data_IF_947769241444
#
_entry.id   IF_947769241444
#
_cell.length_a   1.000
_cell.length_b   1.000
_cell.length_c   1.000
_cell.angle_alpha   90.00
_cell.angle_beta   90.00
_cell.angle_gamma   90.00
#
_symmetry.space_group_name_H-M   'P 1'
#
loop_
_entity.id
_entity.type
_entity.pdbx_description
1 polymer ?
#
# COMPACT_ATOMS: atom_id res chain seq x y z
N UNK A 1 1.76 9.07 -20.50
CA UNK A 1 3.05 8.30 -20.14
C UNK A 1 2.19 6.77 -20.33
N UNK A 2 3.46 6.03 -21.17
CA UNK A 2 3.15 4.84 -21.35
C UNK A 2 3.75 3.74 -20.70
N UNK A 3 3.39 3.81 -19.43
CA UNK A 3 3.83 2.66 -18.34
C UNK A 3 3.64 1.61 -18.27
N UNK A 4 4.47 -0.05 -18.54
CA UNK A 4 4.39 -0.91 -18.60
C UNK A 4 4.30 -1.34 -17.05
N UNK A 5 3.35 -2.32 -16.64
CA UNK A 5 3.34 -2.49 -14.96
C UNK A 5 4.24 -3.67 -14.72
N UNK A 6 5.56 -3.63 -13.83
CA UNK A 6 6.21 -4.60 -13.45
C UNK A 6 5.48 -5.62 -12.73
N UNK A 7 4.76 -4.51 -11.06
CA UNK A 7 4.39 -5.59 -10.28
C UNK A 7 3.51 -4.52 -9.35
N UNK A 8 2.30 -5.39 -8.27
CA UNK A 8 1.18 -4.52 -8.09
C UNK A 8 1.40 -5.61 -6.67
N UNK A 9 1.42 -5.17 -5.30
CA UNK A 9 1.26 -5.38 -4.19
C UNK A 9 0.29 -4.91 -3.07
N UNK A 10 -0.83 -4.98 -2.67
CA UNK A 10 -1.48 -4.97 -1.37
C UNK A 10 -1.28 -5.23 -0.33
N UNK A 11 -1.07 -3.96 0.60
CA UNK A 11 -0.26 -4.57 1.74
C UNK A 11 -1.57 -4.80 3.11
N UNK A 12 -1.55 -5.17 4.07
CA UNK A 12 -2.64 -5.50 4.47
C UNK A 12 -2.21 -6.06 5.95
N UNK A 13 -3.19 -5.78 6.89
CA UNK A 13 -2.76 -6.16 8.19
C UNK A 13 -3.74 -8.06 8.60
N UNK A 14 -3.32 -9.09 9.23
CA UNK A 14 -3.58 -10.30 8.81
C UNK A 14 -4.85 -10.04 10.41
N UNK A 15 -6.13 -10.40 9.68
CA UNK A 15 -7.34 -9.95 10.94
C UNK A 15 -7.40 -12.07 11.30
N UNK A 16 -7.02 -12.07 12.68
CA UNK A 16 -7.31 -13.08 13.42
C UNK A 16 -8.46 -13.12 14.26
N UNK A 17 -9.49 -14.23 14.14
CA UNK A 17 -10.50 -14.41 15.24
C UNK A 17 -10.52 -14.55 16.62
N UNK A 18 -10.80 -14.01 17.28
CA UNK A 18 -10.87 -14.06 18.78
C UNK A 18 -12.08 -15.13 19.43
N UNK A 19 -13.05 -15.31 18.02
CA UNK A 19 -14.06 -16.28 18.40
C UNK A 19 -15.37 -15.85 18.66
N UNK A 20 -15.35 -14.53 18.78
CA UNK A 20 -16.55 -13.64 18.37
C UNK A 20 -17.29 -13.41 16.92
N UNK A 21 -18.16 -12.95 17.06
CA UNK A 21 -18.94 -13.07 15.91
C UNK A 21 -18.26 -11.70 14.65
N UNK A 22 -17.99 -10.60 15.37
CA UNK A 22 -17.37 -9.42 14.91
C UNK A 22 -16.09 -9.77 14.22
N UNK A 23 -15.24 -10.71 15.13
CA UNK A 23 -13.73 -11.19 14.39
C UNK A 23 -13.95 -11.99 13.22
N UNK A 24 -14.73 -12.89 13.36
CA UNK A 24 -15.82 -14.07 12.83
C UNK A 24 -15.88 -13.22 11.37
N UNK A 25 -16.95 -12.12 11.49
CA UNK A 25 -16.92 -11.37 10.11
C UNK A 25 -16.09 -10.30 9.55
N UNK A 26 -15.00 -9.64 9.83
CA UNK A 26 -13.96 -9.24 9.77
C UNK A 26 -13.08 -10.00 8.73
N UNK A 27 -12.88 -11.25 9.53
CA UNK A 27 -11.77 -12.10 8.83
C UNK A 27 -13.03 -12.70 7.59
N UNK A 28 -14.34 -12.89 7.74
CA UNK A 28 -14.72 -13.14 6.25
C UNK A 28 -14.42 -12.70 5.34
N UNK A 29 -14.88 -10.86 5.63
CA UNK A 29 -14.76 -9.87 4.66
C UNK A 29 -13.36 -9.91 4.13
N UNK A 30 -12.12 -10.13 5.09
CA UNK A 30 -11.02 -9.63 4.40
C UNK A 30 -10.81 -11.55 3.40
N UNK A 31 -10.96 -12.52 3.58
CA UNK A 31 -10.97 -13.01 2.78
C UNK A 31 -11.72 -12.90 1.52
N UNK A 32 -12.60 -12.51 1.43
CA UNK A 32 -13.52 -12.14 0.40
C UNK A 32 -12.53 -11.01 -0.52
N UNK A 33 -12.26 -9.73 0.14
CA UNK A 33 -10.95 -9.45 -0.67
C UNK A 33 -9.58 -9.57 -1.28
N UNK A 34 -9.34 -10.21 -0.18
CA UNK A 34 -8.08 -11.02 -0.87
C UNK A 34 -7.96 -12.22 -2.11
N UNK A 35 -9.42 -12.68 -1.90
CA UNK A 35 -9.83 -13.62 -2.87
C UNK A 35 -10.22 -12.45 -4.27
N UNK A 36 -10.63 -11.39 -3.94
CA UNK A 36 -11.09 -10.67 -5.47
C UNK A 36 -9.36 -9.72 -5.78
N UNK A 37 -8.42 -9.15 -5.09
CA UNK A 37 -7.20 -8.82 -5.28
C UNK A 37 -6.33 -9.83 -6.43
N UNK A 38 -6.89 -10.96 -6.10
CA UNK A 38 -6.32 -12.40 -6.81
C UNK A 38 -6.63 -12.60 -8.08
N UNK A 39 -8.12 -12.00 -8.04
CA UNK A 39 -8.72 -12.51 -9.26
C UNK A 39 -8.18 -11.73 -10.46
N UNK A 40 -7.74 -10.28 -9.95
CA UNK A 40 -7.05 -9.03 -10.35
C UNK A 40 -5.56 -9.19 -11.02
N UNK A 41 -5.31 -10.08 -10.90
CA UNK A 41 -3.57 -10.39 -10.40
C UNK A 41 -2.81 -9.93 -9.26
N UNK A 42 -3.68 -8.85 -8.72
CA UNK A 42 -3.33 -7.86 -7.45
C UNK A 42 -2.22 -9.15 -6.42
N UNK A 43 -1.05 -9.30 -6.35
CA UNK A 43 -0.51 -9.79 -4.99
C UNK A 43 -0.50 -9.16 -3.77
N UNK A 44 -0.64 -9.96 -2.78
CA UNK A 44 -0.93 -8.94 -1.30
C UNK A 44 0.10 -9.53 -0.11
N UNK A 45 0.25 -8.90 0.16
CA UNK A 45 1.14 -9.28 1.90
C UNK A 45 0.80 -8.89 3.00
N UNK A 46 0.10 -10.02 3.95
CA UNK A 46 0.13 -9.72 5.01
C UNK A 46 1.38 -9.94 6.27
N UNK A 47 1.03 -8.30 7.05
CA UNK A 47 1.71 -8.04 7.67
C UNK A 47 1.76 -9.25 8.75
N UNK A 48 2.77 -9.19 9.51
CA UNK A 48 2.59 -10.34 10.76
C UNK A 48 3.01 -9.66 12.07
N UNK A 49 2.44 -10.33 13.19
CA UNK A 49 2.83 -9.62 15.06
C UNK A 49 4.22 -10.25 14.65
N UNK A 50 5.18 -8.82 15.63
CA UNK A 50 6.15 -9.62 16.01
C UNK A 50 6.43 -9.63 17.59
N UNK A 51 6.55 -10.18 18.82
CA UNK A 51 6.10 -10.14 20.67
C UNK A 51 7.71 -9.80 20.35
N UNK A 52 7.65 -8.42 20.87
CA UNK A 52 8.80 -7.81 21.48
C UNK A 52 8.48 -7.67 22.98
N UNK A 53 9.05 -8.07 24.12
CA UNK A 53 9.00 -7.58 25.68
C UNK A 53 7.19 -8.00 26.27
N UNK A 54 6.96 -8.89 25.49
CA UNK A 54 5.80 -9.75 26.17
C UNK A 54 4.29 -8.74 25.28
N UNK A 55 4.61 -7.75 24.76
CA UNK A 55 3.49 -7.32 23.79
C UNK A 55 3.25 -7.56 22.33
N UNK A 56 2.31 -7.39 21.77
CA UNK A 56 1.97 -7.75 20.54
C UNK A 56 2.02 -6.50 20.17
N UNK A 57 2.93 -6.09 18.89
CA UNK A 57 3.06 -5.07 17.96
C UNK A 57 2.37 -5.34 16.61
N UNK A 58 1.35 -4.96 16.02
CA UNK A 58 0.75 -4.90 14.94
C UNK A 58 1.63 -4.39 14.74
N UNK A 59 2.81 -4.36 13.59
CA UNK A 59 3.81 -3.56 12.90
C UNK A 59 4.46 -4.70 11.91
N UNK A 60 4.33 -4.39 10.26
CA UNK A 60 4.49 -4.78 9.36
C UNK A 60 4.02 -4.51 7.84
N UNK A 61 3.07 -4.06 7.94
CA UNK A 61 2.36 -3.71 6.67
C UNK A 61 3.38 -2.72 6.00
N UNK A 62 3.55 -1.56 6.76
CA UNK A 62 4.62 -0.48 6.36
C UNK A 62 6.16 -0.37 6.00
N UNK A 63 6.40 -1.44 6.82
CA UNK A 63 7.77 -2.21 7.04
C UNK A 63 7.59 -2.99 5.96
N UNK A 64 7.02 -3.71 5.66
CA UNK A 64 6.67 -4.96 4.18
C UNK A 64 7.06 -3.67 2.51
N UNK A 65 5.86 -3.06 2.86
CA UNK A 65 5.85 -1.72 1.50
C UNK A 65 6.74 -1.25 1.36
N UNK A 66 7.81 -0.28 2.72
CA UNK A 66 8.77 0.31 2.78
C UNK A 66 10.12 -0.65 1.96
N UNK A 67 10.58 -1.70 2.47
CA UNK A 67 11.52 -2.87 1.88
C UNK A 67 10.83 -3.33 0.40
N UNK A 68 9.96 -3.66 0.16
CA UNK A 68 9.51 -3.77 -1.23
C UNK A 68 9.97 -2.31 -2.16
N UNK A 69 9.59 -1.36 -2.12
CA UNK A 69 10.06 -0.41 -2.62
C UNK A 69 11.49 -0.17 -2.67
N UNK A 70 12.18 -0.05 -1.57
CA UNK A 70 13.97 -0.15 -1.64
C UNK A 70 14.39 -1.49 -2.47
N UNK A 71 13.94 -2.74 -2.50
CA UNK A 71 14.38 -3.94 -3.16
C UNK A 71 14.21 -3.27 -4.71
N UNK A 72 12.86 -3.19 -4.85
CA UNK A 72 12.67 -2.27 -6.12
C UNK A 72 13.41 -1.66 -7.29
N UNK A 73 14.10 -0.94 -5.91
CA UNK A 73 14.87 0.60 -6.24
C UNK A 73 16.10 0.36 -6.48
N UNK A 74 16.95 -0.87 -5.48
CA UNK A 74 18.42 -1.05 -5.60
C UNK A 74 18.46 -2.52 -6.64
N UNK A 75 17.18 -3.43 -6.60
CA UNK A 75 17.75 -4.23 -7.79
C UNK A 75 16.91 -3.73 -9.15
N UNK A 76 17.05 -2.06 -9.48
CA UNK A 76 17.02 -1.74 -10.48
C UNK A 76 15.62 -2.40 -11.23
N UNK A 77 14.15 -2.96 -10.54
CA UNK A 77 13.20 -3.82 -10.94
C UNK A 77 12.28 -2.50 -11.43
N UNK A 78 11.89 -1.16 -11.26
CA UNK A 78 11.46 -0.79 -12.29
C UNK A 78 12.10 1.13 -12.17
N UNK A 79 12.30 2.12 -12.69
CA UNK A 79 12.27 3.24 -13.18
C UNK A 79 10.96 4.11 -11.76
N UNK A 80 9.58 3.54 -11.76
CA UNK A 80 8.22 4.24 -11.23
C UNK A 80 7.97 3.79 -10.28
N UNK A 81 7.75 3.86 -9.17
CA UNK A 81 7.20 3.76 -7.89
C UNK A 81 5.51 4.48 -7.55
N UNK A 82 4.47 4.01 -7.73
CA UNK A 82 2.76 4.33 -7.42
C UNK A 82 3.06 3.85 -5.92
N UNK A 83 2.65 5.15 -5.02
CA UNK A 83 2.42 4.84 -3.85
C UNK A 83 1.01 5.17 -3.53
N UNK A 84 0.01 4.22 -3.15
CA UNK A 84 -1.24 4.56 -2.83
C UNK A 84 -1.39 4.37 -1.32
N UNK A 85 -0.55 5.36 -0.22
CA UNK A 85 -0.76 5.30 0.57
C UNK A 85 -0.50 6.96 1.48
N UNK A 86 -0.92 7.56 2.44
CA UNK A 86 -0.77 8.31 3.05
C UNK A 86 -0.16 8.77 4.20
N UNK A 87 0.32 7.17 4.61
CA UNK A 87 1.31 7.32 5.72
C UNK A 87 2.82 7.92 5.12
N UNK A 88 2.78 9.03 6.16
CA UNK A 88 4.21 9.59 6.84
C UNK A 88 6.19 8.59 6.88
N UNK A 89 5.38 7.39 7.87
CA UNK A 89 6.01 6.86 8.12
C UNK A 89 6.94 5.94 7.16
N UNK A 90 6.35 5.77 5.72
CA UNK A 90 7.22 5.74 4.48
C UNK A 90 8.12 7.30 4.24
N UNK A 91 8.21 8.25 4.61
CA UNK A 91 8.66 9.15 3.96
C UNK A 91 10.62 8.53 3.74
N UNK A 92 11.06 8.15 4.59
CA UNK A 92 12.45 7.46 4.96
C UNK A 92 12.48 6.63 3.52
N UNK A 93 12.23 5.79 2.90
CA UNK A 93 12.13 4.97 2.32
C UNK A 93 11.89 5.56 1.03
N UNK A 94 11.07 6.58 0.59
CA UNK A 94 10.63 7.63 -0.55
C UNK A 94 11.85 8.71 -0.50
N UNK A 95 12.58 9.12 0.29
CA UNK A 95 13.55 9.80 -0.14
C UNK A 95 15.02 9.22 -0.29
N UNK A 96 14.93 7.58 0.26
CA UNK A 96 15.70 7.05 -0.54
C UNK A 96 15.71 6.68 -2.43
N UNK A 97 14.58 6.33 -2.46
CA UNK A 97 14.29 5.90 -3.55
C UNK A 97 14.15 6.96 -4.90
N UNK A 98 14.16 8.60 -4.08
CA UNK A 98 14.30 9.47 -5.07
C UNK A 98 15.77 9.80 -5.02
N UNK A 99 16.62 9.88 -3.97
CA UNK A 99 18.35 9.62 -3.92
C UNK A 99 19.16 8.71 -5.01
N UNK A 100 18.27 7.42 -5.13
CA UNK A 100 18.65 6.88 -6.60
C UNK A 100 18.08 7.05 -7.90
N UNK A 101 17.17 8.26 -8.04
CA UNK A 101 17.26 8.79 -9.42
C UNK A 101 15.55 8.23 -9.60
N UNK A 102 15.08 7.42 -9.18
CA UNK A 102 13.64 7.02 -8.82
C UNK A 102 12.54 7.77 -9.00
N UNK A 103 11.54 7.85 -9.41
CA UNK A 103 10.40 8.66 -9.57
C UNK A 103 9.08 7.89 -8.55
N UNK A 104 9.21 8.65 -7.37
CA UNK A 104 8.05 7.77 -6.51
C UNK A 104 6.53 8.40 -6.61
N UNK A 105 5.96 8.52 -7.20
CA UNK A 105 4.01 9.21 -7.15
C UNK A 105 3.51 8.53 -6.03
N UNK A 106 2.60 9.92 -5.54
CA UNK A 106 2.25 9.49 -4.49
C UNK A 106 0.53 9.48 -5.07
N UNK A 107 -0.01 8.91 -4.80
CA UNK A 107 -1.67 8.68 -4.97
C UNK A 107 -2.60 8.44 -3.76
N UNK A 108 -3.34 9.98 -3.74
CA UNK A 108 -4.46 9.80 -2.38
C UNK A 108 -5.77 10.83 -3.07
N UNK A 109 -6.64 10.92 -2.11
CA UNK A 109 -7.93 11.50 -2.47
C UNK A 109 -7.93 12.89 -2.01
N UNK A 110 -7.99 13.74 -3.05
CA UNK A 110 -8.18 14.88 -3.34
C UNK A 110 -8.65 16.15 -1.80
N UNK A 111 -9.62 15.23 -1.54
CA UNK A 111 -10.78 15.55 -0.19
C UNK A 111 -9.61 15.57 0.94
N UNK A 112 -8.51 14.46 1.24
CA UNK A 112 -7.70 14.19 2.25
C UNK A 112 -6.49 14.16 1.68
N UNK A 113 -5.84 14.71 1.19
CA UNK A 113 -4.52 14.65 0.42
C UNK A 113 -3.92 14.80 1.59
N UNK A 114 -2.13 14.10 1.69
CA UNK A 114 -1.28 14.16 2.52
C UNK A 114 -0.41 15.17 2.37
N UNK A 115 -0.07 16.42 2.66
CA UNK A 115 0.46 17.54 2.44
C UNK A 115 2.17 17.11 2.54
N UNK A 116 2.12 16.24 3.56
CA UNK A 116 3.81 15.87 3.37
C UNK A 116 4.02 14.96 2.58
N UNK A 117 2.85 13.86 2.34
CA UNK A 117 3.28 13.08 0.92
C UNK A 117 3.56 14.03 -0.26
N UNK A 118 2.59 14.83 -0.54
CA UNK A 118 3.09 16.17 -2.04
C UNK A 118 4.29 16.30 -1.67
N UNK A 119 4.66 16.87 -0.92
CA UNK A 119 5.77 18.04 -1.14
C UNK A 119 7.59 16.98 -0.84
N UNK A 120 6.99 15.61 -0.46
CA UNK A 120 8.41 14.86 -0.10
C UNK A 120 8.22 13.62 -1.67
N UNK A 121 7.59 13.18 -2.14
CA UNK A 121 7.65 12.45 -3.19
C UNK A 121 7.54 13.29 -4.64
N UNK A 122 7.69 12.69 -6.06
CA UNK A 122 8.31 13.25 -6.98
C UNK A 122 7.41 13.71 -7.71
N UNK A 123 5.92 13.13 -7.78
CA UNK A 123 4.78 13.89 -8.16
C UNK A 123 3.18 12.96 -7.70
N UNK A 124 2.70 13.91 -7.12
CA UNK A 124 1.20 13.72 -7.02
C UNK A 124 0.02 13.58 -7.54
N UNK A 125 -0.72 12.41 -7.40
CA UNK A 125 -1.87 12.15 -8.14
C UNK A 125 -3.01 11.66 -7.60
N UNK A 126 -4.35 12.82 -7.57
CA UNK A 126 -5.55 13.30 -6.38
C UNK A 126 -6.38 12.92 -6.64
N UNK A 127 -7.41 11.77 -7.01
CA UNK A 127 -8.22 11.23 -7.22
C UNK A 127 -9.41 11.49 -6.30
N UNK A 128 -10.08 12.11 -7.65
CA UNK A 128 -11.49 12.79 -7.01
C UNK A 128 -12.45 11.26 -7.74
N UNK A 129 -13.58 11.89 -6.90
CA UNK A 129 -15.16 11.02 -6.90
C UNK A 129 -15.43 10.43 -8.22
N UNK A 130 -15.20 11.53 -8.97
CA UNK A 130 -15.67 11.17 -10.48
C UNK A 130 -14.44 10.22 -11.27
N UNK A 131 -13.52 10.10 -10.69
CA UNK A 131 -12.61 8.87 -10.71
C UNK A 131 -12.76 7.61 -10.49
N UNK A 132 -13.31 7.68 -9.39
CA UNK A 132 -13.73 6.32 -8.39
C UNK A 132 -14.91 5.59 -9.48
N UNK A 133 -15.86 6.64 -9.31
CA UNK A 133 -17.66 6.21 -10.03
C UNK A 133 -17.19 5.37 -10.55
N UNK A 134 -16.34 5.07 -12.38
CA UNK A 134 -16.78 4.59 -13.08
C UNK A 134 -16.77 3.18 -12.53
N UNK A 135 -15.87 3.01 -11.63
CA UNK A 135 -15.44 1.16 -10.92
C UNK A 135 -16.34 1.22 -9.72
N UNK A 136 -17.39 2.15 -9.25
CA UNK A 136 -18.09 1.69 -8.03
C UNK A 136 -19.03 0.31 -9.02
N UNK A 137 -20.25 0.97 -10.25
CA UNK A 137 -20.72 0.37 -10.58
C UNK A 137 -20.83 -0.95 -11.16
N UNK A 138 -19.16 -1.82 -10.82
CA UNK A 138 -18.62 -2.97 -11.18
C UNK A 138 -18.58 -3.82 -10.31
N UNK A 139 -18.52 -3.56 -9.17
CA UNK A 139 -17.99 -3.66 -7.63
C UNK A 139 -19.16 -5.14 -7.16
#
# INVERSE_FOLDING_TARGET
KKYQLVSTTYYVGRVRTDGSEKSQHMFNQQRKLLAHLRKHNVKYSLGYLLKSDGKFHEKGVDVNMALDMLVATYENLCDHIILISSDTDLLPAILKVKNKGKTVEYVGFSHQASLAMIANCSEPTLLKVDDIKPFLAHS
#
